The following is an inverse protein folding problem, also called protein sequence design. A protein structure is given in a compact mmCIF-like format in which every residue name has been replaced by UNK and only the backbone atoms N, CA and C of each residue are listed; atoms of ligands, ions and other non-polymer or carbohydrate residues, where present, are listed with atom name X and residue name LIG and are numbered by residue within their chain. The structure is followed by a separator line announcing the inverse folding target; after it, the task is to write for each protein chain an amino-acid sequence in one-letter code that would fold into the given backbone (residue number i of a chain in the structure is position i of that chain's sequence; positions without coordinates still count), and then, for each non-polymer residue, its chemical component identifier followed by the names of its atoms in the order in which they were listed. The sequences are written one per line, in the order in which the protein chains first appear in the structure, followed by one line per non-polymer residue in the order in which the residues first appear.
data_IF_828762846279
#
_entry.id   IF_828762846279
#
_cell.length_a   1.000
_cell.length_b   1.000
_cell.length_c   1.000
_cell.angle_alpha   90.00
_cell.angle_beta   90.00
_cell.angle_gamma   90.00
#
_symmetry.space_group_name_H-M   'P 1'
#
loop_
_entity.id
_entity.type
_entity.pdbx_description
1 polymer ?
#
# COMPACT_ATOMS: atom_id res chain seq x y z
N UNK A 1 -1.67 -11.53 4.39
CA UNK A 1 -2.59 -10.50 5.35
C UNK A 1 -1.47 -10.68 6.47
N UNK A 2 -0.15 -10.84 6.71
CA UNK A 2 0.41 -11.07 7.78
C UNK A 2 0.91 -9.88 8.54
N UNK A 3 -0.29 -8.87 9.33
CA UNK A 3 1.11 -8.05 10.03
C UNK A 3 1.77 -8.33 11.05
N UNK A 4 3.03 -8.14 10.62
CA UNK A 4 4.24 -8.14 11.65
C UNK A 4 4.08 -7.01 12.63
N UNK A 5 3.50 -7.66 13.98
CA UNK A 5 3.86 -6.98 15.63
C UNK A 5 4.94 -7.96 16.12
N UNK A 6 6.36 -6.58 15.60
CA UNK A 6 7.68 -6.73 16.35
C UNK A 6 8.15 -6.09 17.25
N UNK A 7 7.00 -6.15 18.43
CA UNK A 7 7.17 -5.96 19.58
C UNK A 7 7.54 -6.38 20.76
N UNK A 8 8.55 -7.47 20.39
CA UNK A 8 8.95 -8.37 21.63
C UNK A 8 9.87 -7.99 22.08
N UNK A 9 10.58 -7.24 21.72
CA UNK A 9 12.23 -7.12 22.46
C UNK A 9 12.58 -5.68 22.99
N UNK A 10 11.76 -5.21 23.56
CA UNK A 10 12.18 -3.85 24.47
C UNK A 10 11.68 -3.08 25.57
N UNK A 11 11.00 -4.62 26.47
CA UNK A 11 10.76 -4.28 27.73
C UNK A 11 11.88 -3.46 28.48
N UNK A 12 11.87 -2.60 28.83
CA UNK A 12 12.65 -1.80 29.64
C UNK A 12 12.69 -1.57 31.05
N UNK A 13 13.12 -2.05 31.97
CA UNK A 13 12.68 -1.79 33.23
C UNK A 13 13.75 0.14 33.57
N UNK A 14 12.96 1.02 34.15
CA UNK A 14 13.61 2.39 34.44
C UNK A 14 14.49 2.07 35.55
N UNK A 15 14.51 0.82 36.77
CA UNK A 15 14.70 0.85 37.84
C UNK A 15 16.23 0.34 37.75
N UNK A 16 16.17 -0.26 36.96
CA UNK A 16 17.88 -1.25 36.33
C UNK A 16 18.29 -1.11 35.14
N UNK A 17 17.88 -0.71 34.09
CA UNK A 17 18.21 0.51 32.93
C UNK A 17 19.69 1.46 33.08
N UNK A 18 20.52 0.89 32.09
CA UNK A 18 22.07 1.56 31.64
C UNK A 18 21.55 3.27 31.01
N UNK A 19 22.29 3.43 31.15
CA UNK A 19 21.95 5.18 30.10
C UNK A 19 22.16 4.96 28.65
N UNK A 20 22.36 3.86 28.23
CA UNK A 20 22.21 3.55 27.14
C UNK A 20 21.05 3.23 27.10
N UNK A 21 20.27 1.84 27.16
CA UNK A 21 18.75 1.18 27.47
C UNK A 21 17.88 2.21 27.55
N UNK A 22 18.22 3.15 28.55
CA UNK A 22 17.06 4.56 28.80
C UNK A 22 16.89 5.19 27.21
N UNK A 23 18.07 5.24 26.87
CA UNK A 23 17.85 6.68 25.71
C UNK A 23 17.49 6.16 24.48
N UNK A 24 16.98 4.34 24.35
CA UNK A 24 16.62 3.77 23.54
C UNK A 24 14.73 4.15 23.66
N UNK A 25 15.09 4.29 24.69
CA UNK A 25 12.93 4.42 25.09
C UNK A 25 12.82 6.49 24.21
N UNK A 26 11.58 6.27 23.48
CA UNK A 26 11.50 7.28 22.60
C UNK A 26 11.22 8.56 23.20
N UNK A 27 11.81 9.50 23.21
CA UNK A 27 11.88 11.35 23.65
C UNK A 27 12.70 11.16 25.16
N UNK A 28 13.11 10.02 25.16
CA UNK A 28 14.49 10.01 25.98
C UNK A 28 15.92 9.99 25.66
N UNK A 29 16.43 11.13 26.25
CA UNK A 29 18.23 11.70 25.69
C UNK A 29 19.27 11.29 26.87
N UNK A 30 20.20 11.26 26.50
CA UNK A 30 21.03 10.99 27.66
C UNK A 30 21.19 11.76 28.83
N UNK A 31 20.63 13.15 28.65
CA UNK A 31 20.67 13.59 29.91
C UNK A 31 19.69 13.46 30.72
N UNK A 32 18.07 12.99 29.97
CA UNK A 32 16.90 12.60 30.99
C UNK A 32 17.63 11.73 31.22
N UNK A 33 17.89 10.61 31.18
CA UNK A 33 18.36 9.13 30.77
C UNK A 33 19.02 9.32 32.66
N UNK A 34 20.06 9.73 32.35
CA UNK A 34 20.71 10.19 33.85
C UNK A 34 19.99 10.52 35.18
N UNK A 35 19.23 12.02 34.34
CA UNK A 35 18.45 12.01 35.91
C UNK A 35 17.40 11.46 36.25
N UNK A 36 16.59 10.29 35.30
CA UNK A 36 15.91 9.10 35.71
C UNK A 36 16.79 8.12 36.55
N UNK A 37 17.97 7.88 36.15
CA UNK A 37 18.86 7.03 37.19
C UNK A 37 18.86 7.58 38.28
N UNK A 38 19.56 9.28 38.44
CA UNK A 38 19.30 9.43 39.98
C UNK A 38 18.21 9.40 40.78
N UNK A 39 16.98 9.53 40.11
CA UNK A 39 15.79 9.49 40.63
C UNK A 39 15.09 8.46 41.44
N UNK A 40 15.81 7.59 41.12
CA UNK A 40 15.50 6.13 41.33
C UNK A 40 15.25 6.10 42.97
N UNK A 41 14.12 5.00 43.69
CA UNK A 41 13.33 4.02 42.48
C UNK A 41 11.63 4.87 42.39
N UNK A 42 11.36 3.90 41.29
CA UNK A 42 10.10 3.73 40.94
C UNK A 42 9.20 3.08 41.17
N UNK A 43 7.95 3.18 41.91
CA UNK A 43 7.18 2.18 42.02
C UNK A 43 5.79 1.76 40.48
N UNK A 44 5.84 3.01 39.99
CA UNK A 44 5.01 3.16 39.30
C UNK A 44 5.53 4.17 37.92
N UNK A 45 4.84 3.73 36.64
CA UNK A 45 5.10 4.95 35.81
C UNK A 45 5.05 6.62 36.08
N UNK A 46 4.13 6.64 36.79
CA UNK A 46 3.67 7.95 37.01
C UNK A 46 4.64 8.84 37.83
N UNK A 47 5.29 8.10 39.03
CA UNK A 47 6.43 8.86 39.51
C UNK A 47 7.81 9.05 38.66
N UNK A 48 7.88 8.43 37.89
CA UNK A 48 8.72 8.92 36.80
C UNK A 48 8.29 10.38 36.63
N UNK A 49 7.14 11.25 36.44
CA UNK A 49 6.95 12.33 36.36
C UNK A 49 8.08 13.04 37.43
N UNK A 50 8.58 13.52 38.46
CA UNK A 50 9.04 13.54 39.62
C UNK A 50 10.71 14.20 38.36
N UNK A 51 10.71 13.34 37.57
CA UNK A 51 11.91 13.72 36.94
C UNK A 51 11.98 14.92 36.08
N UNK A 52 12.95 16.09 36.28
CA UNK A 52 12.90 17.37 36.00
C UNK A 52 12.94 17.39 34.45
N UNK A 53 12.35 17.31 33.47
CA UNK A 53 12.17 17.26 32.03
C UNK A 53 11.38 16.23 31.49
N UNK A 54 10.80 15.38 32.32
CA UNK A 54 9.71 14.28 31.81
C UNK A 54 8.38 14.80 31.54
N UNK A 55 7.48 15.15 30.68
CA UNK A 55 6.46 15.63 30.79
C UNK A 55 5.53 14.41 30.76
N UNK A 56 4.22 14.61 31.01
CA UNK A 56 3.04 13.39 30.43
C UNK A 56 2.82 13.09 29.42
N UNK A 57 3.21 14.06 28.05
CA UNK A 57 3.32 13.45 26.75
C UNK A 57 4.47 12.50 26.42
N UNK A 58 5.29 12.96 26.94
CA UNK A 58 6.90 12.01 26.58
C UNK A 58 6.33 10.45 27.14
N UNK A 59 6.10 10.68 29.02
CA UNK A 59 5.37 9.45 29.08
C UNK A 59 4.71 8.37 28.55
N UNK A 60 3.45 8.87 28.52
CA UNK A 60 2.89 8.16 27.15
C UNK A 60 2.99 7.62 26.33
N UNK A 61 4.29 8.01 25.56
CA UNK A 61 4.58 7.50 24.53
C UNK A 61 5.56 6.39 24.47
N UNK A 62 6.10 6.30 25.73
CA UNK A 62 7.17 5.19 26.64
C UNK A 62 6.45 4.24 27.38
N UNK A 63 5.58 4.34 27.81
CA UNK A 63 4.63 4.05 29.06
C UNK A 63 4.40 2.37 28.46
N UNK A 64 4.06 1.97 27.23
CA UNK A 64 3.98 0.65 26.66
C UNK A 64 5.43 0.10 26.91
N UNK A 65 6.00 0.32 26.76
CA UNK A 65 7.37 -0.25 26.90
C UNK A 65 8.27 -0.24 28.24
N UNK A 66 7.53 0.09 29.07
CA UNK A 66 8.02 0.00 30.30
C UNK A 66 7.71 -1.37 30.92
N UNK A 67 8.81 -2.45 31.79
CA UNK A 67 8.28 -3.45 32.67
C UNK A 67 9.09 -3.41 34.03
N UNK A 68 8.09 -2.96 35.35
CA UNK A 68 8.89 -3.12 36.84
C UNK A 68 8.80 -4.18 36.64
N UNK A 69 8.54 -4.72 36.67
CA UNK A 69 8.81 -7.15 37.28
C UNK A 69 9.99 -6.79 36.73
N UNK A 70 11.19 -7.29 37.50
CA UNK A 70 12.76 -7.51 36.94
C UNK A 70 12.78 -8.92 36.62
N UNK A 71 13.69 -8.93 35.56
CA UNK A 71 14.77 -9.92 35.47
C UNK A 71 16.10 -9.38 34.70
N UNK A 72 17.29 -9.83 35.21
CA UNK A 72 18.55 -9.34 34.89
C UNK A 72 18.76 -9.76 33.71
N UNK A 73 19.69 -9.04 33.13
CA UNK A 73 20.47 -9.26 31.93
C UNK A 73 21.78 -8.68 32.20
N UNK A 74 22.69 -9.78 32.17
CA UNK A 74 24.31 -9.45 32.64
C UNK A 74 24.72 -8.42 31.48
N UNK A 75 25.68 -7.39 32.03
CA UNK A 75 26.63 -6.80 31.38
C UNK A 75 27.45 -7.68 30.19
N UNK A 76 27.56 -7.32 29.23
CA UNK A 76 29.14 -7.72 28.45
C UNK A 76 29.47 -6.58 27.79
N UNK A 77 30.86 -6.63 28.47
CA UNK A 77 32.01 -5.21 27.89
C UNK A 77 31.94 -4.44 27.80
N UNK A 78 32.58 -3.83 28.74
CA UNK A 78 33.09 -2.11 28.62
C UNK A 78 34.32 -2.03 28.42
N UNK A 79 34.91 -1.60 27.37
CA UNK A 79 36.56 -1.63 27.27
C UNK A 79 36.65 -0.40 28.00
N UNK A 80 37.88 -1.10 28.66
CA UNK A 80 38.90 -0.22 29.53
C UNK A 80 39.93 1.13 29.05
N UNK A 81 39.47 2.15 29.15
CA UNK A 81 39.87 3.38 28.47
C UNK A 81 40.63 3.82 30.13
N UNK A 82 41.88 3.64 30.65
CA UNK A 82 42.80 3.95 31.54
C UNK A 82 42.28 5.90 31.48
N UNK A 83 42.28 6.66 32.55
CA UNK A 83 42.93 8.14 32.80
C UNK A 83 44.00 8.28 34.00
N UNK A 84 45.05 8.38 33.88
CA UNK A 84 46.38 9.63 34.52
C UNK A 84 45.31 10.07 35.30
N UNK A 85 46.05 10.21 36.60
CA UNK A 85 46.27 11.30 37.56
C UNK A 85 47.23 10.65 38.71
N UNK A 86 48.35 11.29 38.97
CA UNK A 86 49.27 12.16 40.32
C UNK A 86 49.30 11.59 41.44
N UNK A 87 50.62 10.49 41.96
CA UNK A 87 51.57 11.27 43.06
C UNK A 87 50.97 11.91 44.15
N UNK A 88 51.57 11.97 45.68
CA UNK A 88 52.49 11.36 46.18
C UNK A 88 52.96 10.45 46.80
N UNK A 89 54.15 10.08 46.93
CA UNK A 89 54.95 10.48 48.17
C UNK A 89 56.16 9.65 48.70
N UNK A 90 57.47 9.87 49.16
CA UNK A 90 57.76 9.15 49.89
C UNK A 90 59.84 9.02 49.13
N UNK A 91 60.59 9.50 49.67
CA UNK A 91 61.80 9.01 50.29
C UNK A 91 62.94 9.21 49.67
N UNK A 92 63.49 10.89 49.55
CA UNK A 92 65.06 10.86 49.89
C UNK A 92 65.75 10.25 49.77
N UNK A 93 67.19 10.20 49.18
CA UNK A 93 68.37 10.08 50.06
C UNK A 93 69.39 10.76 49.00
N UNK A 94 69.78 11.76 48.95
CA UNK A 94 71.62 12.35 49.00
C UNK A 94 72.13 12.26 50.15
N UNK A 95 73.70 12.01 50.29
CA UNK A 95 74.28 12.69 49.68
C UNK A 95 76.11 12.04 49.47
N UNK A 96 76.81 12.87 48.12
CA UNK A 96 77.76 12.59 48.43
C UNK A 96 78.77 12.93 47.13
N UNK A 97 79.23 14.35 47.72
CA UNK A 97 80.28 14.83 47.07
C UNK A 97 81.30 15.27 46.13
N UNK A 98 80.91 16.94 45.74
CA UNK A 98 81.68 18.00 45.42
C UNK A 98 82.72 17.42 44.22
N UNK A 99 82.57 18.83 43.55
CA UNK A 99 84.32 19.20 42.80
C UNK A 99 84.41 19.43 41.48
N UNK A 100 84.15 20.48 40.48
CA UNK A 100 84.92 21.27 39.68
C UNK A 100 83.97 21.79 38.76
N UNK A 101 84.03 23.16 38.66
CA UNK A 101 84.05 24.41 38.00
C UNK A 101 85.55 23.82 36.82
N UNK A 102 85.65 24.13 35.38
CA UNK A 102 85.34 25.14 34.56
C UNK A 102 85.07 24.82 33.42
N UNK A 103 83.92 25.83 32.46
CA UNK A 103 84.78 26.25 31.51
C UNK A 103 82.75 26.67 30.89
N UNK A 104 82.97 27.87 30.71
CA UNK A 104 82.10 28.11 29.72
C UNK A 104 82.32 28.30 28.29
N UNK A 105 81.58 27.64 27.66
CA UNK A 105 81.34 27.33 25.97
C UNK A 105 80.93 28.82 25.63
N UNK A 106 81.40 29.57 24.83
CA UNK A 106 81.10 30.67 24.20
C UNK A 106 79.41 30.45 24.28
N UNK A 107 78.52 31.34 24.57
CA UNK A 107 77.05 31.62 24.14
C UNK A 107 77.11 31.35 22.28
N UNK A 108 76.99 30.58 22.18
CA UNK A 108 76.30 30.84 20.11
C UNK A 108 75.49 31.53 20.02
N UNK A 109 75.68 32.60 19.78
CA UNK A 109 75.13 33.38 19.74
C UNK A 109 74.19 32.23 18.37
N UNK A 110 72.72 32.01 18.60
CA UNK A 110 71.74 31.58 17.76
C UNK A 110 71.88 32.14 16.45
N UNK A 111 72.47 31.84 15.40
CA UNK A 111 72.23 32.50 14.33
C UNK A 111 70.81 33.08 13.86
N UNK A 112 70.36 34.11 14.07
CA UNK A 112 68.97 34.73 13.71
C UNK A 112 68.80 34.28 12.24
N UNK A 113 67.46 34.00 12.22
CA UNK A 113 67.15 33.06 10.94
C UNK A 113 67.74 33.37 9.57
N UNK A 114 68.34 32.59 8.66
CA UNK A 114 69.24 32.86 7.71
C UNK A 114 67.72 33.91 6.31
N UNK A 115 68.06 34.68 5.74
CA UNK A 115 66.83 35.03 4.93
C UNK A 115 66.63 34.37 4.14
N UNK A 116 67.06 33.02 4.00
CA UNK A 116 66.60 32.52 3.27
C UNK A 116 65.28 31.53 3.84
N UNK A 117 65.68 31.00 4.93
CA UNK A 117 65.02 29.81 6.12
C UNK A 117 63.81 30.85 6.20
N UNK A 118 63.42 32.29 6.59
CA UNK A 118 62.64 33.41 6.85
C UNK A 118 61.70 32.83 5.36
N UNK A 119 62.47 33.19 4.25
CA UNK A 119 61.01 33.20 3.06
C UNK A 119 60.38 31.56 3.09
N UNK A 120 61.69 30.57 3.81
CA UNK A 120 60.56 29.66 3.13
C UNK A 120 59.75 29.42 4.25
N UNK A 121 59.72 29.85 5.32
CA UNK A 121 58.71 29.81 6.39
C UNK A 121 57.19 30.61 6.07
N UNK A 122 57.68 31.53 5.54
CA UNK A 122 56.96 32.86 4.86
C UNK A 122 55.77 31.92 3.96
N UNK A 123 56.62 31.44 3.06
CA UNK A 123 55.72 30.71 1.94
C UNK A 123 55.29 29.49 2.84
N UNK A 124 55.32 28.92 3.30
CA UNK A 124 54.73 27.73 3.85
C UNK A 124 53.46 28.10 4.65
N UNK A 125 53.69 29.17 5.90
CA UNK A 125 52.78 29.64 5.92
C UNK A 125 51.19 30.37 5.37
N UNK A 126 51.73 30.95 4.26
CA UNK A 126 51.13 31.39 3.09
C UNK A 126 49.97 30.07 2.55
N UNK A 127 50.46 28.94 2.19
CA UNK A 127 49.81 28.02 1.36
C UNK A 127 49.14 27.42 2.57
N UNK A 128 49.65 27.46 3.62
CA UNK A 128 48.42 26.76 4.93
C UNK A 128 47.57 27.66 5.12
N UNK A 129 47.88 29.18 5.24
CA UNK A 129 46.66 29.99 5.04
C UNK A 129 45.18 29.47 3.92
N UNK A 130 45.87 29.43 2.93
CA UNK A 130 44.95 29.37 1.41
C UNK A 130 44.38 27.69 1.81
N UNK A 131 44.71 27.19 2.00
CA UNK A 131 44.30 25.51 1.60
C UNK A 131 43.20 25.43 3.38
N UNK A 132 43.44 25.86 4.52
CA UNK A 132 42.90 26.28 5.44
C UNK A 132 41.31 27.27 5.26
N UNK A 133 41.72 28.14 4.44
CA UNK A 133 40.84 28.82 3.86
C UNK A 133 39.52 27.97 3.04
N UNK A 134 40.18 27.41 1.93
CA UNK A 134 39.66 26.45 0.99
C UNK A 134 39.07 25.39 1.91
N UNK A 135 39.57 25.17 2.68
CA UNK A 135 38.52 23.76 3.79
C UNK A 135 37.47 24.00 4.40
N UNK A 136 37.96 25.14 5.12
CA UNK A 136 36.79 26.50 5.79
C UNK A 136 36.05 26.57 4.41
N UNK A 137 36.04 27.04 3.49
CA UNK A 137 34.91 27.65 2.58
C UNK A 137 34.41 26.21 1.70
N UNK A 138 34.72 25.00 1.59
CA UNK A 138 34.23 23.86 1.40
C UNK A 138 33.38 23.06 2.70
N UNK A 139 34.17 23.40 3.80
CA UNK A 139 33.15 23.44 5.24
C UNK A 139 31.64 24.21 5.38
N UNK A 140 32.27 25.24 4.95
CA UNK A 140 30.74 26.13 5.00
C UNK A 140 29.72 25.23 3.72
N UNK A 141 30.56 25.35 2.56
CA UNK A 141 29.08 24.73 1.67
C UNK A 141 29.09 23.68 1.83
N UNK A 142 29.76 22.94 2.45
CA UNK A 142 29.13 21.32 3.24
C UNK A 142 28.10 21.63 3.95
N UNK A 143 28.22 22.11 4.84
CA UNK A 143 27.44 23.02 5.86
C UNK A 143 25.76 23.69 5.82
N UNK A 144 26.13 24.34 4.73
CA UNK A 144 24.96 24.74 4.42
C UNK A 144 24.10 23.89 3.58
N UNK A 145 24.81 23.07 2.50
CA UNK A 145 24.32 21.73 1.60
C UNK A 145 23.80 20.71 2.61
N UNK A 146 24.27 20.77 3.73
CA UNK A 146 23.75 19.63 4.43
C UNK A 146 22.91 20.32 5.42
N UNK A 147 22.38 21.64 5.58
CA UNK A 147 21.02 22.04 6.20
C UNK A 147 20.08 21.89 5.45
N UNK A 148 20.33 21.80 4.28
CA UNK A 148 19.36 21.12 2.75
C UNK A 148 18.71 19.67 2.74
N UNK A 149 19.13 19.11 3.89
CA UNK A 149 18.89 17.87 4.07
C UNK A 149 17.51 17.48 3.64
N UNK A 150 16.95 17.77 2.17
CA UNK A 150 15.29 17.30 2.08
C UNK A 150 14.58 16.21 2.82
N UNK A 151 15.66 15.07 2.91
CA UNK A 151 15.19 13.96 3.39
C UNK A 151 14.53 13.88 4.91
N UNK A 152 15.36 14.55 5.08
CA UNK A 152 15.14 14.94 7.15
C UNK A 152 13.85 15.52 7.39
N UNK A 153 13.21 16.22 6.39
CA UNK A 153 12.28 17.31 6.06
C UNK A 153 10.70 16.36 5.92
N UNK A 154 10.03 16.23 7.16
CA UNK A 154 8.55 15.47 6.92
C UNK A 154 8.00 15.24 6.01
N UNK A 155 7.52 16.78 5.37
CA UNK A 155 6.80 17.29 4.83
C UNK A 155 7.70 16.55 2.89
N UNK A 156 8.77 16.22 2.74
CA UNK A 156 9.30 16.00 1.45
C UNK A 156 8.80 14.31 1.87
N UNK A 157 9.07 13.48 2.42
CA UNK A 157 9.00 12.42 2.53
C UNK A 157 7.04 12.17 2.42
N UNK A 158 6.31 13.22 3.15
CA UNK A 158 4.90 13.19 2.69
C UNK A 158 4.60 13.12 1.70
N UNK A 159 5.50 13.99 0.71
CA UNK A 159 4.92 14.47 -0.83
C UNK A 159 5.23 13.16 -1.56
N UNK A 160 6.49 12.66 -1.10
CA UNK A 160 6.75 11.44 -1.73
C UNK A 160 6.01 10.22 -1.70
N UNK A 161 5.23 10.04 -0.43
CA UNK A 161 4.55 8.76 -0.18
C UNK A 161 2.87 9.60 -0.80
N UNK A 162 2.55 11.07 -0.66
CA UNK A 162 1.47 11.18 -1.60
C UNK A 162 1.44 11.21 -3.35
N UNK A 163 2.53 11.31 -3.62
CA UNK A 163 3.17 10.83 -5.23
C UNK A 163 3.04 9.25 -5.22
N UNK A 164 3.32 8.53 -4.43
CA UNK A 164 3.69 7.51 -4.70
C UNK A 164 1.91 6.83 -4.70
N UNK A 165 1.08 7.23 -3.93
CA UNK A 165 -0.28 6.96 -3.41
C UNK A 165 -0.96 7.14 -4.81
N UNK A 166 -0.93 8.46 -5.16
CA UNK A 166 -1.26 8.75 -6.69
C UNK A 166 -1.18 8.10 -7.82
N UNK A 167 0.36 7.76 -7.83
CA UNK A 167 0.44 6.72 -8.96
C UNK A 167 -0.11 5.58 -9.01
N UNK A 168 -0.60 4.86 -7.30
CA UNK A 168 -1.44 3.72 -7.04
C UNK A 168 -3.03 3.89 -7.78
N UNK A 169 -3.42 5.58 -7.57
CA UNK A 169 -5.04 5.64 -7.97
C UNK A 169 -5.27 6.18 -9.01
N UNK A 170 -3.92 6.51 -10.20
CA UNK A 170 -3.82 6.88 -11.56
C UNK A 170 -4.04 5.07 -12.16
N UNK A 171 -3.28 4.24 -11.84
CA UNK A 171 -3.23 2.91 -11.85
C UNK A 171 -4.99 2.36 -11.72
N UNK A 172 -5.52 2.49 -10.52
CA UNK A 172 -6.84 2.20 -10.06
C UNK A 172 -8.09 2.80 -11.40
N UNK A 173 -7.59 4.03 -11.77
CA UNK A 173 -8.53 4.55 -12.76
C UNK A 173 -8.08 4.72 -13.81
N UNK A 174 -7.02 4.02 -14.42
CA UNK A 174 -6.60 3.62 -15.41
C UNK A 174 -7.52 1.89 -15.74
N UNK A 175 -7.30 1.46 -14.78
CA UNK A 175 -8.10 -0.15 -14.51
C UNK A 175 -9.56 -0.13 -14.41
N UNK A 176 -10.18 1.06 -13.91
CA UNK A 176 -11.82 1.09 -13.76
C UNK A 176 -11.99 1.65 -15.41
N UNK A 177 -11.45 2.36 -16.41
CA UNK A 177 -11.86 3.07 -17.28
C UNK A 177 -11.77 1.83 -18.29
N UNK A 178 -10.70 0.70 -18.34
CA UNK A 178 -10.26 -0.32 -18.87
C UNK A 178 -11.84 -1.42 -18.79
N UNK A 179 -11.88 -1.52 -17.35
CA UNK A 179 -13.35 -2.39 -17.28
C UNK A 179 -14.73 -1.60 -18.01
N UNK A 180 -14.51 -0.41 -17.75
CA UNK A 180 -15.96 0.26 -18.33
C UNK A 180 -15.85 0.05 -19.98
N UNK A 181 -14.82 0.32 -20.64
CA UNK A 181 -14.51 0.05 -21.59
C UNK A 181 -15.34 -1.67 -22.32
N UNK A 182 -14.58 -2.90 -21.59
CA UNK A 182 -14.73 -3.65 -21.50
C UNK A 182 -16.52 -3.91 -21.51
N UNK A 183 -17.38 -3.22 -20.63
CA UNK A 183 -18.91 -2.87 -20.43
C UNK A 183 -19.46 -2.31 -21.40
N UNK A 184 -18.95 -1.37 -22.09
CA UNK A 184 -19.43 -0.67 -22.85
C UNK A 184 -19.48 -1.63 -24.56
N UNK A 185 -18.85 -2.62 -24.77
CA UNK A 185 -18.27 -3.07 -25.60
C UNK A 185 -19.30 -4.19 -25.46
N UNK A 186 -19.76 -4.72 -24.18
CA UNK A 186 -20.78 -6.01 -23.49
C UNK A 186 -21.99 -5.48 -23.95
N UNK A 187 -22.09 -4.19 -23.64
CA UNK A 187 -23.56 -3.66 -23.90
C UNK A 187 -24.06 -3.22 -25.24
N UNK A 188 -22.84 -2.94 -26.35
CA UNK A 188 -23.03 -2.68 -27.77
C UNK A 188 -23.59 -4.06 -28.24
N UNK A 189 -22.57 -5.16 -27.80
CA UNK A 189 -22.96 -6.61 -28.32
C UNK A 189 -24.26 -6.97 -27.89
N UNK A 190 -24.82 -6.72 -26.76
CA UNK A 190 -26.57 -6.63 -26.49
C UNK A 190 -27.34 -5.98 -27.53
N UNK A 191 -26.94 -5.01 -27.98
CA UNK A 191 -27.99 -4.43 -29.04
C UNK A 191 -27.72 -4.98 -30.08
N UNK A 192 -27.02 -5.71 -30.69
CA UNK A 192 -26.87 -6.72 -31.68
C UNK A 192 -27.62 -7.51 -31.45
N UNK A 193 -27.58 -8.28 -29.86
CA UNK A 193 -28.55 -9.53 -29.87
C UNK A 193 -30.21 -9.22 -30.09
N UNK A 194 -30.02 -7.96 -29.30
CA UNK A 194 -31.38 -7.33 -29.09
C UNK A 194 -32.02 -7.26 -30.87
N UNK A 195 -31.66 -6.83 -31.54
CA UNK A 195 -31.42 -6.97 -33.29
C UNK A 195 -32.07 -8.26 -33.87
N UNK A 196 -31.18 -8.81 -33.08
CA UNK A 196 -31.36 -10.47 -33.71
C UNK A 196 -32.58 -11.08 -33.23
N UNK A 197 -32.67 -10.62 -31.88
CA UNK A 197 -34.15 -11.13 -31.20
C UNK A 197 -35.38 -11.03 -31.83
N UNK A 198 -35.55 -8.91 -32.06
CA UNK A 198 -36.17 -8.67 -32.88
C UNK A 198 -37.06 -8.61 -34.65
N UNK A 199 -35.94 -9.55 -34.78
CA UNK A 199 -35.74 -10.22 -36.53
C UNK A 199 -36.31 -11.76 -36.43
N UNK A 200 -36.08 -12.07 -35.02
CA UNK A 200 -36.49 -13.18 -34.81
C UNK A 200 -38.20 -13.20 -34.45
N UNK A 201 -38.48 -12.22 -33.57
CA UNK A 201 -39.79 -12.57 -33.35
C UNK A 201 -40.48 -11.57 -34.74
N UNK A 202 -40.28 -11.53 -35.42
CA UNK A 202 -40.90 -10.96 -36.96
C UNK A 202 -40.91 -11.93 -38.14
N UNK A 203 -40.19 -12.61 -37.85
CA UNK A 203 -39.68 -13.86 -38.36
C UNK A 203 -41.13 -15.15 -38.35
N UNK A 204 -41.35 -14.96 -36.36
CA UNK A 204 -42.30 -16.08 -35.39
C UNK A 204 -43.82 -14.94 -35.98
N UNK A 205 -44.04 -13.89 -36.10
CA UNK A 205 -44.83 -12.93 -36.26
C UNK A 205 -45.16 -13.73 -37.66
N UNK A 206 -44.80 -13.51 -39.10
CA UNK A 206 -45.06 -14.09 -40.17
C UNK A 206 -45.37 -14.95 -40.05
N UNK A 207 -44.79 -16.39 -39.90
CA UNK A 207 -44.95 -17.59 -39.69
C UNK A 207 -46.68 -17.95 -38.97
N UNK A 208 -46.69 -17.48 -37.84
CA UNK A 208 -48.23 -17.36 -36.94
C UNK A 208 -48.93 -16.88 -38.32
N UNK A 209 -48.93 -15.78 -39.02
CA UNK A 209 -50.03 -15.08 -39.77
C UNK A 209 -49.84 -16.22 -40.99
N UNK A 210 -48.96 -16.74 -41.59
CA UNK A 210 -49.11 -17.82 -42.29
C UNK A 210 -49.98 -18.93 -42.28
N UNK A 211 -49.64 -19.24 -40.84
CA UNK A 211 -50.60 -20.37 -40.64
C UNK A 211 -51.50 -20.17 -40.02
N UNK A 212 -51.92 -19.05 -39.66
CA UNK A 212 -53.71 -18.51 -39.41
C UNK A 212 -54.68 -18.24 -41.14
N UNK A 213 -53.80 -17.63 -42.52
CA UNK A 213 -54.05 -18.17 -43.49
C UNK A 213 -54.04 -19.42 -43.92
N UNK A 214 -53.79 -20.36 -43.50
CA UNK A 214 -53.23 -21.83 -43.91
C UNK A 214 -54.86 -22.31 -43.49
N UNK A 215 -55.02 -21.89 -42.06
CA UNK A 215 -56.46 -22.62 -41.23
C UNK A 215 -57.37 -21.96 -41.83
N UNK A 216 -57.66 -20.53 -42.01
CA UNK A 216 -58.75 -19.98 -42.66
C UNK A 216 -58.78 -20.87 -44.36
N UNK A 217 -57.79 -20.99 -45.13
CA UNK A 217 -58.03 -21.91 -46.21
C UNK A 217 -58.61 -23.38 -45.85
N UNK A 218 -58.08 -23.97 -45.01
CA UNK A 218 -58.07 -25.30 -44.07
C UNK A 218 -60.04 -25.15 -44.04
N UNK A 219 -60.41 -24.28 -43.57
CA UNK A 219 -61.86 -24.04 -43.32
C UNK A 219 -62.40 -24.14 -44.56
N UNK A 220 -62.31 -22.91 -45.05
CA UNK A 220 -62.96 -22.92 -46.13
C UNK A 220 -63.41 -24.26 -47.21
N UNK A 221 -62.11 -25.27 -47.18
CA UNK A 221 -62.52 -26.18 -47.97
C UNK A 221 -62.94 -26.99 -46.87
N UNK A 222 -63.27 -27.27 -46.24
CA UNK A 222 -64.31 -27.96 -45.09
C UNK A 222 -65.58 -27.71 -45.27
N UNK A 223 -66.06 -26.31 -45.66
CA UNK A 223 -67.11 -25.87 -45.66
C UNK A 223 -67.53 -26.10 -47.41
N UNK A 224 -66.77 -25.92 -48.36
CA UNK A 224 -67.21 -26.03 -49.65
C UNK A 224 -67.23 -27.70 -49.89
N UNK A 225 -66.37 -29.31 -48.88
CA UNK A 225 -66.97 -30.30 -49.03
C UNK A 225 -67.76 -30.45 -48.37
N UNK A 226 -68.28 -29.77 -47.06
CA UNK A 226 -70.00 -29.87 -46.33
C UNK A 226 -70.92 -29.47 -47.46
N UNK A 227 -70.50 -28.73 -48.22
CA UNK A 227 -71.52 -28.16 -49.36
C UNK A 227 -71.91 -29.15 -49.97
N UNK A 228 -70.82 -29.84 -51.10
CA UNK A 228 -70.51 -30.60 -51.88
C UNK A 228 -71.74 -32.31 -51.08
N UNK A 229 -71.04 -32.63 -50.22
CA UNK A 229 -72.10 -33.60 -49.54
C UNK A 229 -73.81 -33.29 -49.06
N UNK A 230 -74.54 -32.29 -49.18
CA UNK A 230 -75.30 -31.45 -48.97
C UNK A 230 -76.03 -31.78 -50.42
N UNK A 231 -75.78 -31.12 -51.18
CA UNK A 231 -75.95 -31.18 -52.81
C UNK A 231 -75.96 -32.34 -53.14
N UNK A 232 -74.85 -33.72 -52.96
CA UNK A 232 -74.93 -35.06 -53.38
C UNK A 232 -76.11 -35.36 -52.43
N UNK A 233 -76.32 -35.19 -51.33
CA UNK A 233 -77.23 -35.83 -50.46
C UNK A 233 -78.83 -35.12 -51.10
N UNK A 234 -78.76 -34.33 -51.60
CA UNK A 234 -79.92 -33.75 -51.94
C UNK A 234 -80.38 -34.37 -53.31
N UNK A 235 -79.69 -34.20 -53.95
CA UNK A 235 -79.42 -35.23 -55.52
C UNK A 235 -79.79 -36.61 -55.28
N UNK A 236 -79.24 -37.53 -54.31
CA UNK A 236 -79.53 -39.10 -54.07
C UNK A 236 -81.46 -39.15 -53.72
N UNK A 237 -81.82 -37.87 -52.65
CA UNK A 237 -83.41 -37.65 -52.69
C UNK A 237 -84.13 -37.88 -53.38
N UNK A 238 -83.84 -36.53 -54.43
CA UNK A 238 -84.32 -36.91 -55.51
C UNK A 238 -84.43 -37.86 -56.54
N UNK A 239 -83.06 -38.45 -56.93
CA UNK A 239 -83.00 -39.44 -57.52
C UNK A 239 -84.34 -40.95 -56.42
N UNK A 240 -84.17 -41.16 -55.46
CA UNK A 240 -84.86 -42.10 -54.69
C UNK A 240 -86.68 -41.61 -54.95
N UNK A 241 -86.82 -40.63 -54.82
CA UNK A 241 -88.23 -40.21 -55.02
C UNK A 241 -88.69 -40.37 -56.52
N UNK A 242 -88.00 -40.23 -57.73
CA UNK A 242 -88.08 -40.46 -58.78
C UNK A 242 -88.21 -42.52 -58.70
N UNK A 243 -87.06 -43.28 -58.13
CA UNK A 243 -87.85 -44.06 -58.58
C UNK A 243 -88.72 -44.51 -57.66
N UNK A 244 -89.36 -44.31 -56.37
CA UNK A 244 -90.65 -44.13 -56.03
C UNK A 244 -91.80 -43.98 -56.95
N UNK A 245 -91.55 -43.75 -57.64
CA UNK A 245 -92.45 -42.81 -59.06
C UNK A 245 -92.28 -44.02 -59.80
N UNK A 246 -91.26 -44.22 -60.61
CA UNK A 246 -91.39 -45.21 -60.77
C UNK A 246 -91.76 -46.65 -60.31
N UNK A 247 -92.01 -47.01 -59.44
CA UNK A 247 -92.45 -48.25 -58.87
C UNK A 247 -93.75 -47.76 -58.66
N UNK A 248 -94.53 -46.53 -58.22
CA UNK A 248 -95.64 -46.30 -58.35
C UNK A 248 -96.66 -46.54 -59.64
N UNK A 249 -95.56 -46.27 -60.69
CA UNK A 249 -96.51 -46.16 -62.10
C UNK A 249 -96.25 -47.91 -62.88
N UNK A 250 -94.88 -48.53 -62.36
CA UNK A 250 -95.01 -49.82 -62.56
C UNK A 250 -96.24 -50.55 -61.82
N UNK A 251 -96.99 -50.13 -60.69
CA UNK A 251 -97.45 -50.76 -59.63
C UNK A 251 -99.17 -50.80 -60.91
N UNK A 252 -99.21 -49.45 -61.45
CA UNK A 252 -100.42 -48.91 -61.96
C UNK A 252 -100.96 -49.71 -63.01
N UNK A 253 -99.70 -50.23 -63.69
CA UNK A 253 -100.15 -51.14 -65.34
C UNK A 253 -100.12 -52.37 -65.20
N UNK A 254 -100.06 -52.85 -63.75
CA UNK A 254 -100.81 -54.39 -63.39
C UNK A 254 -102.02 -54.49 -63.04
N UNK A 255 -103.06 -54.67 -64.08
CA UNK A 255 -104.39 -54.82 -63.40
C UNK A 255 -104.75 -55.50 -62.65
N UNK A 256 -105.48 -55.32 -61.12
CA UNK A 256 -106.18 -55.93 -60.00
C UNK A 256 -106.57 -57.25 -60.64
N UNK A 257 -105.91 -58.24 -60.80
CA UNK A 257 -107.09 -59.72 -60.37
C UNK A 257 -107.25 -59.79 -59.69
N UNK A 258 -108.60 -59.18 -59.47
CA UNK A 258 -109.45 -60.37 -57.92
C UNK A 258 -109.68 -61.49 -58.42
N UNK A 259 -109.99 -62.04 -57.00
CA UNK A 259 -110.40 -63.54 -57.14
C UNK A 259 -112.19 -63.74 -57.63
#
# INVERSE_FOLDING_TARGET
MGIMSEHEDLLINPNTASIGALTRLPGIGEVLAQRIIEARSYSQAEEMLRVSGLGEATLARFSSFLDFEGDVIPEEKAEEIEPLREVPEGKELEPGSLSRPPRRKPIRERAVYSREEMLWWIVGAAVISVALSVILSLSILVGINRTLDFGRHATVRQLTSDLATIEVDLRDVSSRIEAIGRRIEAVEGLSGRVTGVEREISLLHEEVRGSLDEMSSIRSLVDGLSGQVSNLSERVGVFDSFLHGLRELLAGITPATTP
#
